data_IF_237628493974
#
_entry.id   IF_237628493974
#
_cell.length_a   1.000
_cell.length_b   1.000
_cell.length_c   1.000
_cell.angle_alpha   90.00
_cell.angle_beta   90.00
_cell.angle_gamma   90.00
#
_symmetry.space_group_name_H-M   'P 1'
#
loop_
_entity.id
_entity.type
_entity.pdbx_description
1 polymer ?
#
# COMPACT_ATOMS: atom_id res chain seq x y z
N UNK A 1 14.28 -4.73 -26.71
CA UNK A 1 15.00 -3.32 -27.09
C UNK A 1 12.68 -3.13 -27.45
N UNK A 2 12.32 -2.90 -25.79
CA UNK A 2 10.90 -2.65 -25.83
C UNK A 2 10.27 -2.19 -24.09
N UNK A 3 9.92 -1.09 -24.48
CA UNK A 3 9.32 -0.83 -23.30
C UNK A 3 9.14 0.91 -23.21
N UNK A 4 9.24 1.59 -23.79
CA UNK A 4 8.90 3.17 -23.93
C UNK A 4 7.65 3.47 -24.07
N UNK A 5 6.56 3.51 -23.68
CA UNK A 5 5.47 3.73 -23.84
C UNK A 5 4.69 4.09 -22.96
N UNK A 6 4.07 5.50 -22.43
CA UNK A 6 2.73 5.39 -21.26
C UNK A 6 3.84 6.66 -19.70
N UNK A 7 4.58 7.14 -20.12
CA UNK A 7 4.92 8.04 -18.65
C UNK A 7 3.64 9.14 -18.28
N UNK A 8 2.91 9.36 -19.27
CA UNK A 8 2.20 10.68 -19.51
C UNK A 8 1.10 10.53 -18.20
N UNK A 9 0.70 8.83 -17.93
CA UNK A 9 -0.53 9.16 -17.43
C UNK A 9 -0.09 8.87 -16.03
N UNK A 10 1.11 7.76 -15.62
CA UNK A 10 1.85 7.60 -14.67
C UNK A 10 2.06 9.09 -13.46
N UNK A 11 1.77 10.43 -13.55
CA UNK A 11 1.99 11.34 -13.24
C UNK A 11 0.75 11.69 -12.54
N UNK A 12 -0.67 11.17 -12.79
CA UNK A 12 -1.79 11.80 -12.05
C UNK A 12 -2.24 10.73 -11.52
N UNK A 13 -1.50 9.23 -11.44
CA UNK A 13 -1.78 8.26 -10.55
C UNK A 13 -0.84 8.47 -9.52
N UNK A 14 0.21 9.19 -9.97
CA UNK A 14 1.24 9.34 -8.33
C UNK A 14 1.21 10.73 -7.72
N UNK A 15 0.80 11.29 -8.91
CA UNK A 15 -0.34 13.06 -7.48
C UNK A 15 -1.16 12.63 -6.61
N UNK A 16 -2.09 11.80 -7.33
CA UNK A 16 -3.40 10.72 -6.47
C UNK A 16 -2.53 10.01 -4.97
N UNK A 17 -1.51 8.76 -5.52
CA UNK A 17 -0.75 8.30 -4.39
C UNK A 17 -0.10 9.45 -3.26
N UNK A 18 0.39 10.21 -4.09
CA UNK A 18 0.73 11.29 -3.08
C UNK A 18 0.26 12.06 -2.07
N UNK A 19 -0.94 12.22 -2.39
CA UNK A 19 -2.27 13.03 -1.77
C UNK A 19 -2.83 11.89 -0.81
N UNK A 20 -3.05 10.67 -0.91
CA UNK A 20 -3.15 9.43 -0.12
C UNK A 20 -2.40 9.26 0.45
N UNK A 21 -1.00 9.28 0.30
CA UNK A 21 0.13 9.08 1.39
C UNK A 21 -0.04 9.96 2.37
N UNK A 22 -0.02 11.43 1.63
CA UNK A 22 -0.32 12.59 2.78
C UNK A 22 -1.29 12.62 3.71
N UNK A 23 -2.77 12.82 3.46
CA UNK A 23 -3.99 12.53 4.20
C UNK A 23 -5.06 11.37 3.76
N UNK A 24 -4.24 10.42 3.44
CA UNK A 24 -5.45 9.50 2.87
C UNK A 24 -5.22 8.35 3.57
N UNK A 25 -6.32 7.12 3.98
CA UNK A 25 -6.02 6.13 5.15
C UNK A 25 -5.35 5.18 4.46
N UNK A 26 -4.11 4.89 5.32
CA UNK A 26 -3.25 3.60 5.15
C UNK A 26 -3.75 2.63 4.37
N UNK A 27 -4.92 2.21 4.37
CA UNK A 27 -5.23 0.78 3.54
C UNK A 27 -5.87 1.49 2.22
N UNK A 28 -6.13 2.52 1.95
CA UNK A 28 -6.47 2.66 0.04
C UNK A 28 -4.29 3.54 0.20
N UNK A 29 -4.12 4.34 0.41
CA UNK A 29 -2.84 4.37 -0.12
C UNK A 29 -1.78 3.59 -0.38
N UNK A 30 -1.82 2.02 0.25
CA UNK A 30 -1.54 1.13 0.50
C UNK A 30 -2.11 0.00 -1.15
N UNK A 31 -3.30 -0.05 -1.19
CA UNK A 31 -3.65 -0.33 -2.44
C UNK A 31 -3.65 0.29 -3.25
N UNK A 32 -3.35 1.56 -3.26
CA UNK A 32 -3.33 2.20 -4.31
C UNK A 32 -1.94 1.84 -4.92
N UNK A 33 -0.90 2.32 -3.86
CA UNK A 33 0.46 2.10 -4.39
C UNK A 33 0.89 0.53 -4.97
N UNK A 34 0.40 -0.31 -4.57
CA UNK A 34 0.50 -2.00 -5.01
C UNK A 34 -0.63 -1.80 -6.25
N UNK A 35 -1.65 -1.18 -7.04
CA UNK A 35 -2.14 -1.15 -8.29
C UNK A 35 -0.92 -0.78 -9.18
N UNK A 36 -0.93 0.78 -8.82
CA UNK A 36 0.29 1.52 -9.44
C UNK A 36 1.38 0.79 -9.94
N UNK A 37 1.80 -0.20 -9.32
CA UNK A 37 3.22 -1.09 -9.26
C UNK A 37 2.52 -2.15 -9.88
N UNK A 38 1.72 -2.76 -10.37
CA UNK A 38 1.02 -4.12 -11.00
C UNK A 38 1.54 -5.21 -10.01
N UNK A 39 1.77 -4.53 -8.97
CA UNK A 39 2.64 -6.09 -8.07
C UNK A 39 1.23 -6.93 -7.06
N UNK A 40 1.51 -7.93 -7.34
CA UNK A 40 0.63 -9.04 -6.69
C UNK A 40 0.99 -9.27 -5.21
N UNK A 41 0.02 -9.58 -4.67
CA UNK A 41 0.22 -9.62 -3.31
C UNK A 41 1.35 -10.34 -2.94
N UNK A 42 1.39 -12.08 -3.48
CA UNK A 42 2.62 -13.04 -3.43
C UNK A 42 3.77 -12.65 -3.67
N UNK A 43 3.51 -11.33 -4.76
CA UNK A 43 5.11 -11.05 -5.51
C UNK A 43 5.93 -10.53 -4.32
N UNK A 44 5.20 -9.39 -3.49
CA UNK A 44 5.08 -8.55 -2.32
C UNK A 44 6.27 -9.42 -1.54
N UNK A 45 5.07 -10.35 -0.77
CA UNK A 45 5.46 -11.75 0.08
C UNK A 45 6.56 -12.09 -0.20
N UNK A 46 7.17 -12.48 -1.16
CA UNK A 46 8.24 -13.12 -2.04
C UNK A 46 9.44 -12.54 -1.65
N UNK A 47 9.42 -10.43 -2.21
CA UNK A 47 10.60 -10.00 -1.66
C UNK A 47 10.76 -9.65 -0.88
N UNK A 48 9.94 -9.98 0.61
CA UNK A 48 9.42 -9.41 1.80
C UNK A 48 10.49 -10.86 2.44
N UNK A 49 9.95 -11.94 2.06
CA UNK A 49 11.13 -12.93 2.60
C UNK A 49 12.23 -12.96 2.16
N UNK A 50 12.97 -12.62 1.24
CA UNK A 50 14.22 -12.06 0.51
C UNK A 50 14.98 -11.63 1.07
N UNK A 51 14.36 -10.11 1.91
CA UNK A 51 15.27 -9.25 3.10
C UNK A 51 14.90 -9.85 4.50
N UNK A 52 14.81 -11.23 4.67
CA UNK A 52 14.59 -11.64 5.94
C UNK A 52 13.04 -11.28 6.85
N UNK A 53 12.13 -10.79 5.76
CA UNK A 53 10.78 -10.25 6.83
C UNK A 53 9.90 -10.70 6.15
N UNK A 54 9.44 -12.28 7.26
CA UNK A 54 8.41 -12.97 6.59
C UNK A 54 7.13 -12.08 7.24
N UNK A 55 5.87 -12.02 6.07
CA UNK A 55 4.98 -11.82 6.12
C UNK A 55 3.80 -12.27 5.55
N UNK A 56 2.88 -12.64 6.32
CA UNK A 56 1.86 -13.86 5.82
C UNK A 56 0.36 -13.27 4.40
N UNK A 57 0.15 -13.63 3.32
CA UNK A 57 -0.80 -12.89 2.41
C UNK A 57 -1.54 -12.32 3.78
N UNK A 58 -2.41 -13.43 4.17
CA UNK A 58 -3.82 -12.79 5.08
C UNK A 58 -3.66 -11.60 6.12
N UNK A 59 -1.96 -11.12 6.54
CA UNK A 59 -1.86 -10.61 7.45
C UNK A 59 -1.85 -8.78 6.38
N UNK A 60 -1.12 -9.31 5.18
CA UNK A 60 -1.40 -8.19 3.78
C UNK A 60 -2.62 -7.14 3.40
N UNK A 61 -3.66 -8.78 3.51
CA UNK A 61 -5.36 -8.23 3.14
C UNK A 61 -5.61 -7.92 4.46
N UNK A 62 -5.40 -8.59 5.41
CA UNK A 62 -6.11 -7.23 6.81
C UNK A 62 -5.20 -5.96 6.75
N UNK A 63 -4.18 -5.46 6.40
CA UNK A 63 -3.37 -4.11 6.27
C UNK A 63 -4.19 -3.79 5.09
N UNK A 64 -4.70 -4.46 3.84
CA UNK A 64 -5.24 -3.45 3.04
C UNK A 64 -6.83 -3.20 3.41
N UNK A 65 -7.25 -4.41 4.38
CA UNK A 65 -9.16 -3.61 4.98
C UNK A 65 -8.59 -2.67 6.13
N UNK A 66 -8.01 -2.21 6.16
CA UNK A 66 -7.75 -1.48 7.98
C UNK A 66 -8.18 -2.15 8.79
N UNK A 67 -7.97 -3.18 9.06
CA UNK A 67 -7.96 -4.13 10.42
C UNK A 67 -7.55 -4.74 11.33
N UNK A 68 -6.05 -4.86 10.53
CA UNK A 68 -4.92 -4.71 11.57
C UNK A 68 -3.57 -3.13 10.95
N UNK A 69 -3.02 -2.77 12.09
CA UNK A 69 -2.42 -1.91 11.52
C UNK A 69 -1.00 -2.71 12.03
N UNK A 70 0.15 -2.44 11.08
CA UNK A 70 1.95 -3.68 11.54
C UNK A 70 2.39 -2.09 12.66
N UNK A 71 1.90 -2.87 13.96
CA UNK A 71 2.65 -2.28 15.75
C UNK A 71 3.84 -2.96 15.98
N UNK A 72 4.18 -4.01 15.39
CA UNK A 72 5.50 -5.16 15.94
C UNK A 72 6.71 -4.46 14.88
N UNK A 73 7.78 -4.16 15.47
CA UNK A 73 9.20 -3.70 15.00
C UNK A 73 9.14 -4.93 13.66
N UNK A 74 9.06 -6.00 13.24
CA UNK A 74 9.00 -6.98 12.48
C UNK A 74 8.17 -6.52 11.12
N UNK A 75 6.78 -5.73 11.89
CA UNK A 75 5.93 -5.63 10.77
C UNK A 75 6.58 -3.93 10.03
N UNK A 76 7.09 -3.52 11.03
CA UNK A 76 7.47 -1.75 10.44
C UNK A 76 8.81 -2.13 9.62
N UNK A 77 9.65 -3.16 9.88
CA UNK A 77 10.46 -3.52 8.99
C UNK A 77 10.25 -4.13 7.65
N UNK A 78 8.76 -5.09 7.69
CA UNK A 78 8.31 -5.58 6.53
C UNK A 78 7.96 -4.27 5.75
N UNK A 79 6.95 -3.36 6.18
CA UNK A 79 6.61 -2.22 5.81
C UNK A 79 7.68 -0.96 5.09
N UNK A 80 8.66 -0.80 5.48
CA UNK A 80 10.04 -0.13 5.45
C UNK A 80 10.36 -0.93 3.72
N UNK A 81 10.59 -2.31 4.02
CA UNK A 81 10.63 -2.97 2.47
C UNK A 81 9.67 -3.13 1.85
N UNK A 82 8.33 -2.80 2.56
CA UNK A 82 7.21 -2.83 1.12
C UNK A 82 7.10 -1.25 0.48
N UNK A 83 7.38 -0.31 0.78
CA UNK A 83 7.75 1.03 0.65
C UNK A 83 8.68 1.69 -0.74
N UNK A 84 10.00 0.52 0.08
CA UNK A 84 10.95 0.58 -1.16
C UNK A 84 10.70 -0.29 -2.32
N UNK A 85 10.16 -1.49 -2.17
CA UNK A 85 9.42 -2.29 -3.10
C UNK A 85 8.46 -1.38 -4.17
N UNK A 86 7.56 -0.83 -3.62
CA UNK A 86 6.55 0.06 -4.53
C UNK A 86 7.12 1.15 -4.99
N UNK A 87 8.44 1.71 -4.42
CA UNK A 87 8.74 2.83 -5.02
C UNK A 87 8.04 4.15 -4.33
N UNK A 88 7.72 4.32 -2.71
CA UNK A 88 7.19 4.91 -2.26
C UNK A 88 7.90 5.82 -1.41
N UNK A 89 7.47 6.95 -1.18
CA UNK A 89 9.17 7.61 -0.02
C UNK A 89 8.57 6.70 1.27
N UNK A 90 9.83 6.21 1.87
CA UNK A 90 10.18 5.74 3.24
C UNK A 90 9.35 6.57 4.48
N UNK A 91 8.96 6.32 5.01
CA UNK A 91 7.87 5.86 6.61
C UNK A 91 6.37 7.06 6.17
N UNK A 92 6.10 7.23 4.50
CA UNK A 92 4.96 7.70 4.21
C UNK A 92 3.67 6.94 4.42
N UNK A 93 3.73 5.57 4.63
CA UNK A 93 2.87 4.59 4.90
C UNK A 93 3.20 4.40 6.38
N UNK A 94 3.99 4.32 7.01
CA UNK A 94 4.29 4.81 8.35
C UNK A 94 4.04 5.73 9.53
N UNK A 95 4.22 6.65 8.47
CA UNK A 95 3.42 8.30 9.33
C UNK A 95 1.57 7.70 9.17
N UNK A 96 1.56 7.50 7.98
CA UNK A 96 -0.53 7.24 8.58
C UNK A 96 -0.74 6.09 9.84
N UNK A 97 0.16 5.11 9.96
CA UNK A 97 -0.19 4.65 11.39
C UNK A 97 -0.05 4.85 12.95
N UNK A 98 1.14 6.22 12.63
CA UNK A 98 0.55 7.44 13.74
C UNK A 98 -0.58 7.76 14.27
N UNK A 99 -0.69 8.75 15.19
CA UNK A 99 -2.09 8.43 15.76
C UNK A 99 -2.80 9.37 15.23
N UNK A 100 -4.14 8.58 15.03
CA UNK A 100 -5.54 8.73 14.35
C UNK A 100 -5.97 9.92 14.05
N UNK A 101 -6.18 11.12 12.89
CA UNK A 101 -6.80 11.95 12.43
C UNK A 101 -8.03 11.37 12.35
N UNK A 102 -9.22 11.73 12.18
CA UNK A 102 -10.23 11.52 12.75
C UNK A 102 -11.28 11.00 10.98
N UNK A 103 -11.44 9.51 11.01
CA UNK A 103 -12.82 9.26 10.68
C UNK A 103 -13.09 9.76 9.67
N UNK A 104 -12.45 9.33 8.24
CA UNK A 104 -13.23 9.38 6.94
C UNK A 104 -14.25 8.28 6.81
N UNK A 105 -15.38 7.50 7.24
CA UNK A 105 -15.86 6.47 6.99
C UNK A 105 -16.26 5.40 5.21
N UNK A 106 -15.43 4.56 5.34
CA UNK A 106 -15.09 3.94 4.22
C UNK A 106 -16.09 2.23 4.08
N UNK A 107 -17.21 2.54 3.84
CA UNK A 107 -18.01 1.13 3.28
C UNK A 107 -19.26 1.60 2.86
N UNK A 108 -19.88 0.96 1.87
CA UNK A 108 -19.24 -0.03 1.12
C UNK A 108 -19.65 0.35 -0.78
N UNK A 109 -19.57 -0.49 -1.36
CA UNK A 109 -20.41 -0.69 -2.66
C UNK A 109 -20.76 -2.34 -2.91
N UNK A 110 -22.13 -2.59 -2.68
CA UNK A 110 -23.09 -3.98 -3.16
C UNK A 110 -23.30 -3.70 -4.28
N UNK A 111 -23.21 -4.45 -5.63
CA UNK A 111 -23.60 -4.42 -6.52
C UNK A 111 -25.20 -4.23 -6.99
N UNK A 112 -25.33 -3.13 -7.66
CA UNK A 112 -26.56 -3.05 -8.44
C UNK A 112 -26.90 -4.10 -8.78
N UNK A 113 -28.27 -4.82 -8.63
CA UNK A 113 -28.98 -5.84 -9.01
C UNK A 113 -29.66 -5.50 -10.13
N UNK A 114 -30.17 -5.13 -11.59
CA UNK A 114 -31.23 -5.10 -12.31
C UNK A 114 -30.42 -5.31 -14.30
#
# INVERSE_FOLDING_TARGET
MTGQRTHTIDRGEQAELDRLLAVGPFAVALRTAIRHRGLGLDRIRYRLRGRGTTVSLATLSHWQSGRCRPERVESLEALRNLEDILNVPDGSLSKLLGPPRPRTRFHPQPPPLN
#
